data_IF_032485256600
#
_entry.id   IF_032485256600
#
_cell.length_a   1.000
_cell.length_b   1.000
_cell.length_c   1.000
_cell.angle_alpha   90.00
_cell.angle_beta   90.00
_cell.angle_gamma   90.00
#
_symmetry.space_group_name_H-M   'P 1'
#
loop_
_entity.id
_entity.type
_entity.pdbx_description
1 polymer ?
#
# COMPACT_ATOMS: atom_id res chain seq x y z
N UNK A 1 14.53 18.21 20.77
CA UNK A 1 13.33 17.27 19.83
C UNK A 1 12.10 17.34 21.17
N UNK A 2 11.42 17.40 20.41
CA UNK A 2 9.96 17.01 21.60
C UNK A 2 10.19 15.44 21.75
N UNK A 3 10.14 14.64 23.00
CA UNK A 3 9.72 13.39 23.35
C UNK A 3 8.11 13.16 23.50
N UNK A 4 7.90 12.63 22.01
CA UNK A 4 6.36 12.24 21.90
C UNK A 4 6.52 11.09 22.11
N UNK A 5 5.81 10.49 22.54
CA UNK A 5 4.96 9.10 22.53
C UNK A 5 5.29 7.98 21.33
N UNK A 6 4.85 8.58 20.35
CA UNK A 6 4.75 7.93 18.80
C UNK A 6 5.76 8.55 17.88
N UNK A 7 6.36 7.94 17.47
CA UNK A 7 7.55 8.14 16.60
C UNK A 7 7.25 6.87 15.64
N UNK A 8 7.63 7.89 14.45
CA UNK A 8 7.57 7.01 12.92
C UNK A 8 9.07 6.62 12.80
N UNK A 9 9.00 4.99 12.65
CA UNK A 9 10.19 4.11 12.04
C UNK A 9 10.25 3.90 11.09
N UNK A 10 9.40 3.49 10.37
CA UNK A 10 9.06 2.92 8.76
C UNK A 10 7.72 3.95 7.89
N UNK A 11 8.11 3.16 7.04
CA UNK A 11 6.42 3.10 6.32
C UNK A 11 6.73 1.65 5.08
N UNK A 12 4.83 1.60 5.32
CA UNK A 12 4.84 0.69 3.86
C UNK A 12 4.51 1.14 2.86
N UNK A 13 4.43 1.88 1.40
CA UNK A 13 4.67 2.48 0.26
C UNK A 13 4.13 1.03 -0.26
N UNK A 14 3.31 0.88 -1.51
CA UNK A 14 2.58 0.58 -2.07
C UNK A 14 1.59 1.37 -3.22
N UNK A 15 1.75 0.83 -4.51
CA UNK A 15 1.64 1.64 -5.48
C UNK A 15 1.27 0.54 -6.38
N UNK A 16 -0.42 0.64 -6.97
CA UNK A 16 -0.71 -0.34 -8.08
C UNK A 16 -1.85 0.38 -8.62
N UNK A 17 -1.76 -0.45 -10.23
CA UNK A 17 -2.74 -0.67 -10.78
C UNK A 17 -3.82 -1.49 -11.46
N UNK A 18 -5.17 -1.87 -10.81
CA UNK A 18 -6.09 -2.81 -11.01
C UNK A 18 -6.17 -2.98 -12.48
N UNK A 19 -6.45 -4.49 -12.78
CA UNK A 19 -6.66 -4.19 -14.13
C UNK A 19 -7.70 -3.84 -14.87
N UNK A 20 -7.79 -3.37 -16.26
CA UNK A 20 -9.19 -2.70 -16.75
C UNK A 20 -10.02 -2.94 -16.35
N UNK A 21 -10.99 -2.11 -15.99
CA UNK A 21 -12.23 -2.80 -15.93
C UNK A 21 -12.72 -3.29 -14.27
N UNK A 22 -11.69 -3.43 -13.39
CA UNK A 22 -11.87 -3.65 -12.36
C UNK A 22 -11.88 -3.08 -11.23
N UNK A 23 -11.39 -1.57 -11.53
CA UNK A 23 -11.42 -0.40 -10.48
C UNK A 23 -11.99 -0.18 -9.64
N UNK A 24 -13.18 -0.40 -9.43
CA UNK A 24 -14.25 -0.46 -8.49
C UNK A 24 -14.39 -1.18 -7.47
N UNK A 25 -14.27 -2.45 -8.05
CA UNK A 25 -14.06 -3.88 -7.48
C UNK A 25 -12.63 -3.50 -6.95
N UNK A 26 -11.48 -3.37 -7.21
CA UNK A 26 -10.30 -3.35 -6.28
C UNK A 26 -10.46 -2.02 -5.54
N UNK A 27 -11.04 -0.58 -5.70
CA UNK A 27 -11.54 0.18 -4.17
C UNK A 27 -12.20 -0.61 -2.96
N UNK A 28 -13.64 -0.94 -3.77
CA UNK A 28 -14.37 -1.64 -2.64
C UNK A 28 -13.62 -2.77 -1.62
N UNK A 29 -12.87 -3.21 -2.58
CA UNK A 29 -12.81 -4.35 -1.43
C UNK A 29 -11.12 -3.76 -0.70
N UNK A 30 -10.53 -3.03 -1.14
CA UNK A 30 -9.42 -1.95 -0.71
C UNK A 30 -9.67 -1.36 0.69
N UNK A 31 -10.96 -0.66 0.37
CA UNK A 31 -11.84 0.15 1.29
C UNK A 31 -11.89 -0.69 2.72
N UNK A 32 -12.83 -1.88 1.94
CA UNK A 32 -13.71 -3.03 3.03
C UNK A 32 -12.96 -3.68 4.20
N UNK A 33 -12.29 -4.52 3.38
CA UNK A 33 -11.24 -5.25 3.87
C UNK A 33 -9.71 -4.78 3.59
N UNK A 34 -8.97 -4.87 2.63
CA UNK A 34 -7.66 -5.17 2.51
C UNK A 34 -6.44 -3.88 3.59
N UNK A 35 -7.09 -3.00 3.38
CA UNK A 35 -7.01 -1.76 4.06
C UNK A 35 -6.78 -1.54 5.86
N UNK A 36 -7.87 -2.60 6.30
CA UNK A 36 -7.99 -2.75 7.55
C UNK A 36 -7.51 -4.05 7.51
N UNK A 37 -8.07 -5.26 7.55
CA UNK A 37 -7.74 -6.59 7.75
C UNK A 37 -5.81 -7.01 7.36
N UNK A 38 -5.37 -6.25 5.97
CA UNK A 38 -4.31 -6.62 5.38
C UNK A 38 -3.16 -5.43 5.93
N UNK A 39 -3.65 -4.48 6.90
CA UNK A 39 -2.85 -3.52 7.26
C UNK A 39 -3.40 -2.99 8.48
N UNK A 40 -4.03 -1.76 9.18
CA UNK A 40 -4.51 -1.37 10.24
C UNK A 40 -4.86 -1.64 11.56
N UNK A 41 -5.39 -3.27 11.03
CA UNK A 41 -5.41 -4.47 12.38
C UNK A 41 -3.95 -5.19 13.13
N UNK A 42 -2.78 -4.47 12.10
CA UNK A 42 -1.61 -5.43 12.04
C UNK A 42 -0.81 -4.37 13.37
N UNK A 43 -0.26 -5.06 13.88
CA UNK A 43 0.82 -4.64 15.21
C UNK A 43 1.63 -3.40 14.62
N UNK A 44 1.35 -2.55 15.61
CA UNK A 44 3.07 -0.81 15.33
C UNK A 44 2.17 -0.67 14.20
N UNK A 45 0.82 -0.54 13.25
CA UNK A 45 0.58 0.42 12.17
C UNK A 45 -0.05 1.57 13.14
N UNK A 46 -0.06 2.65 13.12
CA UNK A 46 -0.43 3.33 13.78
C UNK A 46 -1.45 4.69 12.69
N UNK A 47 -1.18 4.96 11.69
CA UNK A 47 -1.34 5.54 10.44
C UNK A 47 -1.58 5.24 9.13
N UNK A 48 -2.33 5.51 8.63
CA UNK A 48 -2.54 5.32 6.90
C UNK A 48 -3.43 5.94 5.77
N UNK A 49 -2.87 5.82 4.85
CA UNK A 49 -3.70 6.68 4.20
C UNK A 49 -3.66 6.01 2.55
N UNK A 50 -4.98 6.59 1.70
CA UNK A 50 -4.96 6.12 -0.03
C UNK A 50 -5.01 7.38 -0.82
N UNK A 51 -4.67 7.33 -1.33
CA UNK A 51 -4.69 8.54 -3.17
C UNK A 51 -4.78 8.25 -4.28
N UNK A 52 -5.40 8.68 -5.10
CA UNK A 52 -5.40 8.39 -6.34
C UNK A 52 -5.08 9.17 -7.22
N UNK A 53 -3.97 8.99 -8.06
CA UNK A 53 -3.52 9.37 -9.11
C UNK A 53 -3.84 9.43 -10.53
N UNK A 54 -4.82 10.33 -10.92
CA UNK A 54 -5.54 10.41 -12.36
C UNK A 54 -3.84 10.50 -13.23
N UNK A 55 -4.90 9.61 -14.53
CA UNK A 55 -3.74 10.17 -15.81
C UNK A 55 -3.17 11.38 -15.77
N UNK A 56 -3.65 12.56 -15.90
CA UNK A 56 -3.29 13.84 -15.47
C UNK A 56 -2.04 14.12 -15.07
N UNK A 57 -2.47 13.76 -13.20
CA UNK A 57 -1.28 13.73 -12.30
C UNK A 57 -0.43 12.67 -12.75
N UNK A 58 -0.38 11.24 -13.28
CA UNK A 58 1.08 10.38 -14.15
C UNK A 58 1.53 11.48 -14.88
N UNK A 59 0.86 12.37 -15.89
CA UNK A 59 1.32 13.50 -16.96
C UNK A 59 2.53 14.28 -16.46
N UNK A 60 2.60 14.05 -15.02
CA UNK A 60 3.37 15.50 -14.20
C UNK A 60 4.12 14.95 -13.71
N UNK A 61 4.53 13.46 -13.74
CA UNK A 61 5.92 12.68 -13.05
C UNK A 61 6.87 12.46 -13.90
N UNK A 62 7.69 12.80 -13.15
CA UNK A 62 9.38 12.76 -13.11
C UNK A 62 10.79 12.20 -12.72
N UNK A 63 11.88 11.70 -13.15
CA UNK A 63 11.79 11.93 -14.15
C UNK A 63 11.23 10.79 -15.22
N UNK A 64 11.33 10.66 -16.26
CA UNK A 64 10.15 9.60 -17.53
C UNK A 64 11.05 8.25 -17.41
N UNK A 65 10.64 7.54 -18.32
CA UNK A 65 11.33 6.36 -18.64
C UNK A 65 11.01 5.06 -17.19
N UNK A 66 12.32 4.52 -16.82
CA UNK A 66 12.31 3.66 -15.36
C UNK A 66 13.08 4.12 -14.38
N UNK A 67 12.13 4.28 -13.06
CA UNK A 67 12.47 4.93 -11.95
C UNK A 67 12.75 3.83 -10.98
N UNK A 68 12.90 4.13 -10.04
CA UNK A 68 13.21 3.47 -8.08
C UNK A 68 11.81 3.05 -7.91
N UNK A 69 10.82 3.95 -7.51
CA UNK A 69 9.76 3.93 -7.72
C UNK A 69 8.44 2.92 -8.50
N UNK A 70 8.57 3.45 -10.06
CA UNK A 70 7.84 2.49 -10.80
C UNK A 70 8.43 2.47 -12.39
N UNK A 71 8.51 0.87 -12.47
CA UNK A 71 8.67 1.18 -14.14
C UNK A 71 7.69 0.44 -14.68
N UNK A 72 7.22 1.41 -15.84
CA UNK A 72 7.84 2.50 -16.54
C UNK A 72 7.36 3.78 -15.71
N UNK A 73 7.60 4.90 -15.04
CA UNK A 73 7.03 6.07 -14.36
C UNK A 73 6.11 6.64 -14.47
N UNK A 74 5.38 5.98 -15.27
CA UNK A 74 3.53 6.66 -15.05
C UNK A 74 2.69 5.35 -14.87
N UNK A 75 3.29 3.84 -14.24
CA UNK A 75 2.62 3.01 -13.55
C UNK A 75 2.15 3.15 -12.01
N UNK A 76 1.15 2.58 -11.86
CA UNK A 76 0.66 2.77 -10.62
C UNK A 76 -0.52 4.19 -10.60
N UNK A 77 -1.86 3.95 -10.45
CA UNK A 77 -2.53 4.87 -9.93
C UNK A 77 -3.04 5.10 -8.71
N UNK A 78 -2.97 4.32 -7.84
CA UNK A 78 -3.50 3.91 -6.26
C UNK A 78 -2.34 3.83 -5.38
N UNK A 79 -1.97 4.89 -4.58
CA UNK A 79 -1.04 5.00 -3.48
C UNK A 79 -2.03 4.95 -2.22
N UNK A 80 -1.07 3.82 -1.96
CA UNK A 80 -1.19 3.12 -0.20
C UNK A 80 -0.26 3.72 0.95
N UNK A 81 -0.22 4.09 1.79
CA UNK A 81 0.76 4.23 2.99
C UNK A 81 0.64 3.92 4.03
N UNK A 82 1.26 3.37 4.74
CA UNK A 82 1.34 3.22 6.14
C UNK A 82 2.04 3.41 7.30
N UNK A 83 1.73 3.64 8.39
CA UNK A 83 3.22 4.07 8.93
C UNK A 83 3.61 3.07 10.46
N UNK A 84 4.27 2.68 10.65
CA UNK A 84 5.27 1.44 11.80
C UNK A 84 5.70 2.27 12.82
N UNK A 85 5.73 1.99 14.02
CA UNK A 85 6.01 2.99 15.07
C UNK A 85 7.59 2.47 14.80
N UNK A 86 8.58 2.97 15.14
CA UNK A 86 9.91 3.42 15.61
C UNK A 86 10.42 1.86 16.37
N UNK A 87 11.04 0.90 15.86
CA UNK A 87 11.59 0.06 16.77
C UNK A 87 10.98 -1.11 16.50
N UNK A 88 9.54 -0.97 15.60
CA UNK A 88 8.78 -2.31 15.25
C UNK A 88 8.58 -2.88 13.79
N UNK A 89 9.33 -2.33 13.10
CA UNK A 89 9.38 -2.57 11.36
C UNK A 89 9.50 -4.53 11.24
N UNK A 90 10.57 -5.06 11.78
CA UNK A 90 10.80 -6.26 11.91
C UNK A 90 9.20 -7.25 12.50
N UNK A 91 8.80 -6.88 13.75
CA UNK A 91 7.92 -7.61 14.14
C UNK A 91 6.46 -7.48 13.83
N UNK A 92 5.90 -6.02 12.92
CA UNK A 92 5.03 -5.67 12.01
C UNK A 92 5.22 -6.84 10.94
N UNK A 93 6.29 -6.65 10.11
CA UNK A 93 6.30 -7.01 8.60
C UNK A 93 6.56 -8.62 8.96
N UNK A 94 7.09 -9.42 10.04
CA UNK A 94 6.79 -11.28 10.32
C UNK A 94 5.59 -11.39 10.49
N UNK A 95 4.34 -10.46 11.35
CA UNK A 95 2.77 -10.71 11.16
C UNK A 95 2.26 -10.47 9.84
N UNK A 96 2.54 -9.25 8.80
CA UNK A 96 2.13 -8.75 8.19
C UNK A 96 2.40 -9.83 7.03
N UNK A 97 3.14 -10.69 6.82
CA UNK A 97 3.57 -12.00 5.44
C UNK A 97 2.76 -12.90 6.08
N UNK A 98 2.61 -13.40 7.53
CA UNK A 98 1.60 -14.20 7.23
C UNK A 98 -0.16 -13.99 7.40
N UNK A 99 -0.58 -12.81 7.47
CA UNK A 99 -1.55 -12.34 7.29
C UNK A 99 -1.89 -12.25 5.72
N UNK A 100 -1.36 -11.73 5.15
CA UNK A 100 -1.40 -11.69 3.44
C UNK A 100 -1.48 -13.04 3.06
N UNK A 101 -0.94 -14.17 3.42
CA UNK A 101 -1.34 -15.16 3.06
C UNK A 101 -2.46 -15.94 3.22
N UNK A 102 -2.73 -15.28 4.77
CA UNK A 102 -4.04 -16.11 4.91
C UNK A 102 -5.38 -15.54 4.68
N UNK A 103 -5.08 -13.89 4.17
CA UNK A 103 -6.71 -13.34 3.23
C UNK A 103 -6.27 -14.28 1.97
N UNK A 104 -5.48 -14.27 1.50
CA UNK A 104 -5.36 -14.69 -0.39
C UNK A 104 -5.88 -16.64 0.11
N UNK A 105 -5.78 -17.34 1.27
CA UNK A 105 -6.19 -18.25 1.87
C UNK A 105 -7.72 -18.49 1.69
N UNK A 106 -7.97 -17.30 1.86
CA UNK A 106 -9.46 -17.49 2.46
C UNK A 106 -10.41 -16.59 1.43
N UNK A 107 -10.00 -16.50 0.29
CA UNK A 107 -10.77 -15.54 -0.60
C UNK A 107 -10.73 -14.50 -0.43
N UNK A 108 -9.72 -13.73 0.54
CA UNK A 108 -10.27 -12.27 0.99
C UNK A 108 -9.15 -11.11 0.01
N UNK A 109 -8.26 -12.07 -0.91
CA UNK A 109 -7.10 -11.42 -1.99
C UNK A 109 -7.97 -10.77 -2.72
N UNK A 110 -7.38 -9.80 -3.72
CA UNK A 110 -7.43 -9.76 -5.27
C UNK A 110 -6.50 -9.59 -6.04
N UNK A 111 -7.06 -10.37 -7.26
CA UNK A 111 -5.44 -11.02 -8.06
C UNK A 111 -5.98 -9.75 -9.14
N UNK A 112 -7.17 -9.05 -9.39
CA UNK A 112 -6.97 -8.16 -10.57
C UNK A 112 -6.50 -7.25 -10.54
N UNK A 113 -4.92 -6.89 -10.10
CA UNK A 113 -4.22 -6.02 -9.93
C UNK A 113 -2.72 -6.01 -10.26
N UNK A 114 -1.96 -5.09 -10.44
CA UNK A 114 -0.51 -4.98 -11.08
C UNK A 114 0.25 -4.59 -9.47
N UNK A 115 1.16 -4.59 -8.96
CA UNK A 115 2.03 -3.92 -8.25
C UNK A 115 3.17 -2.81 -9.36
N UNK A 116 3.00 -1.38 -9.00
CA UNK A 116 4.08 -1.11 -9.50
C UNK A 116 5.41 -0.69 -8.69
N UNK A 117 5.26 -0.68 -7.18
CA UNK A 117 5.88 -1.01 -6.37
C UNK A 117 5.43 -1.84 -4.79
N UNK A 118 6.18 -1.94 -4.32
CA UNK A 118 5.86 -2.89 -2.55
C UNK A 118 7.14 -2.70 -1.86
#
# INVERSE_FOLDING_TARGET
MNDYPIVAGSALFTLVDPSKGHEVAYNRWYERDHFYAGCMIGPWLFAGKRWVATRAMKDLRFPEGDTPVASPHDKGSYLATYWVLEDKHKEHFDWAGNQVVDLYMNNRGFMERQHAHT
#
